data_IF_100332759701
#
_entry.id   IF_100332759701
#
_cell.length_a   1.000
_cell.length_b   1.000
_cell.length_c   1.000
_cell.angle_alpha   90.00
_cell.angle_beta   90.00
_cell.angle_gamma   90.00
#
_symmetry.space_group_name_H-M   'P 1'
#
loop_
_entity.id
_entity.type
_entity.pdbx_description
1 polymer ?
#
# COMPACT_ATOMS: atom_id res chain seq x y z
N UNK A 1 -4.90 -8.60 6.37
CA UNK A 1 -5.64 -9.38 7.26
C UNK A 1 -5.55 -8.60 8.52
N UNK A 2 -4.50 -8.32 9.07
CA UNK A 2 -3.81 -7.17 10.50
C UNK A 2 -4.94 -6.27 10.36
N UNK A 3 -4.45 -5.35 9.58
CA UNK A 3 -4.66 -4.11 9.20
C UNK A 3 -6.87 -4.14 9.00
N UNK A 4 -7.15 -5.10 8.45
CA UNK A 4 -8.89 -5.01 8.06
C UNK A 4 -9.31 -5.21 9.84
N UNK A 5 -8.61 -5.75 10.94
CA UNK A 5 -8.60 -6.73 12.20
C UNK A 5 -8.83 -5.45 13.00
N UNK A 6 -8.16 -4.27 13.34
CA UNK A 6 -8.05 -2.98 13.41
C UNK A 6 -8.60 -2.34 12.85
N UNK A 7 -9.03 -2.06 11.53
CA UNK A 7 -10.28 -1.50 11.07
C UNK A 7 -11.56 -1.68 12.22
N UNK A 8 -12.01 -3.08 12.10
CA UNK A 8 -13.07 -3.67 12.52
C UNK A 8 -12.96 -2.95 14.32
N UNK A 9 -12.17 -3.17 14.70
CA UNK A 9 -12.16 -2.53 16.21
C UNK A 9 -12.03 -0.80 16.25
N UNK A 10 -11.78 -0.20 15.29
CA UNK A 10 -11.83 0.97 15.56
C UNK A 10 -13.03 1.65 14.87
N UNK A 11 -14.24 0.71 13.75
CA UNK A 11 -15.19 1.64 13.19
C UNK A 11 -16.07 2.06 14.66
N UNK A 12 -15.74 1.64 15.77
CA UNK A 12 -16.69 1.37 17.39
C UNK A 12 -16.65 2.83 17.30
N UNK A 13 -15.57 3.32 17.53
CA UNK A 13 -15.19 5.06 18.21
C UNK A 13 -14.81 5.78 17.35
N UNK A 14 -14.62 5.19 15.94
CA UNK A 14 -13.79 6.36 14.92
C UNK A 14 -14.07 5.83 13.36
N UNK A 15 -14.46 6.99 12.56
CA UNK A 15 -15.13 6.57 11.12
C UNK A 15 -13.12 5.87 10.67
N UNK A 16 -13.71 5.40 9.52
CA UNK A 16 -12.67 4.55 8.89
C UNK A 16 -12.38 5.40 7.51
N UNK A 17 -11.49 5.99 7.31
CA UNK A 17 -11.37 6.51 5.66
C UNK A 17 -10.39 6.12 4.53
N UNK A 18 -10.01 4.86 5.04
CA UNK A 18 -9.20 4.30 4.02
C UNK A 18 -9.57 2.20 4.22
N UNK A 19 -9.59 2.46 3.18
CA UNK A 19 -10.21 0.25 3.45
C UNK A 19 -8.71 -0.11 2.68
N UNK A 20 -7.98 -1.34 3.50
CA UNK A 20 -7.01 -2.15 2.76
C UNK A 20 -6.59 -2.44 1.40
N UNK A 21 -6.46 -3.04 0.40
CA UNK A 21 -6.52 -4.33 -0.54
C UNK A 21 -5.34 -5.09 -0.65
N UNK A 22 -5.82 -5.68 -1.34
CA UNK A 22 -4.79 -7.28 -0.65
C UNK A 22 -3.19 -6.63 -1.66
N UNK A 23 -3.08 -6.09 -2.61
CA UNK A 23 -1.86 -5.18 -2.81
C UNK A 23 -1.73 -3.77 -2.57
N UNK A 24 -1.13 -3.68 -1.83
CA UNK A 24 -1.12 -1.51 -1.33
C UNK A 24 -0.27 -1.30 -2.64
N UNK A 25 0.36 -1.74 -3.31
CA UNK A 25 1.59 -1.06 -4.55
C UNK A 25 0.58 -0.70 -5.48
N UNK A 26 1.33 0.28 -6.19
CA UNK A 26 0.69 0.49 -7.22
C UNK A 26 2.54 0.57 -8.15
N UNK A 27 2.27 0.18 -9.36
CA UNK A 27 3.13 0.38 -10.82
C UNK A 27 3.20 1.52 -11.32
N UNK A 28 4.49 2.08 -11.72
CA UNK A 28 4.90 3.20 -12.44
C UNK A 28 5.28 3.13 -13.57
N UNK A 29 4.47 3.15 -14.88
CA UNK A 29 4.61 2.99 -16.36
C UNK A 29 5.08 4.48 -16.49
N UNK A 30 5.86 5.07 -17.79
CA UNK A 30 6.31 6.23 -18.36
C UNK A 30 5.60 7.69 -17.77
N UNK A 31 4.27 7.28 -18.04
CA UNK A 31 3.35 8.26 -17.58
C UNK A 31 1.96 7.82 -17.07
N UNK A 32 2.05 6.81 -16.37
CA UNK A 32 0.83 5.74 -15.61
C UNK A 32 1.17 5.64 -13.90
N UNK A 33 -0.07 5.29 -13.50
CA UNK A 33 0.50 4.89 -11.75
C UNK A 33 -0.74 3.94 -11.86
N UNK A 34 -0.55 2.83 -12.16
CA UNK A 34 -1.88 1.93 -12.14
C UNK A 34 -1.77 0.65 -10.85
N UNK A 35 -2.73 0.04 -10.58
CA UNK A 35 -3.03 -0.80 -9.89
C UNK A 35 -1.93 -1.89 -9.79
N UNK A 36 -1.47 -2.59 -8.47
CA UNK A 36 -0.88 -3.79 -8.86
C UNK A 36 -2.61 -4.96 -8.71
N UNK A 37 -2.93 -5.82 -9.53
CA UNK A 37 -4.25 -6.91 -8.82
C UNK A 37 -3.59 -8.26 -8.60
N UNK A 38 -3.80 -8.89 -7.74
CA UNK A 38 -3.65 -10.33 -7.93
C UNK A 38 -5.12 -11.13 -8.12
N UNK A 39 -4.89 -11.70 -9.02
CA UNK A 39 -5.87 -12.91 -9.58
C UNK A 39 -5.16 -14.01 -10.31
N UNK A 40 -5.77 -14.80 -10.02
CA UNK A 40 -5.23 -16.62 -10.05
C UNK A 40 -4.32 -16.88 -10.49
N UNK A 41 -3.11 -16.35 -9.68
CA UNK A 41 -1.88 -16.34 -8.99
C UNK A 41 -0.72 -15.61 -10.00
N UNK A 42 -1.69 -14.87 -10.53
CA UNK A 42 -0.85 -13.58 -11.49
C UNK A 42 -1.08 -12.33 -10.96
N UNK A 43 0.27 -11.91 -11.05
CA UNK A 43 0.31 -9.88 -10.72
C UNK A 43 -0.12 -9.15 -11.87
N UNK A 44 -1.29 -8.65 -11.89
CA UNK A 44 -1.43 -7.74 -13.53
C UNK A 44 -1.66 -6.51 -13.06
N UNK A 45 -0.91 -5.60 -13.78
CA UNK A 45 -1.06 -4.31 -13.55
C UNK A 45 -2.07 -3.55 -14.64
N UNK A 46 -3.03 -3.00 -13.64
CA UNK A 46 -4.35 -2.46 -13.97
C UNK A 46 -4.27 -1.34 -15.78
N UNK A 47 -5.18 -1.89 -16.43
CA UNK A 47 -5.07 -0.95 -17.76
C UNK A 47 -3.81 -1.38 -18.38
N UNK A 48 -3.15 -2.26 -18.16
CA UNK A 48 -2.04 -2.91 -18.97
C UNK A 48 -2.48 -3.90 -19.34
N UNK A 49 -1.04 -4.62 -20.57
CA UNK A 49 -0.60 -5.92 -21.01
C UNK A 49 0.01 -6.37 -20.27
N UNK A 50 0.64 -5.81 -18.64
CA UNK A 50 1.73 -6.30 -17.86
C UNK A 50 1.28 -7.00 -17.17
N UNK A 51 1.72 -8.62 -16.68
CA UNK A 51 1.46 -9.61 -16.30
C UNK A 51 2.67 -10.29 -15.51
N UNK A 52 2.74 -10.64 -14.36
CA UNK A 52 3.94 -11.37 -13.62
C UNK A 52 3.29 -12.31 -12.95
N UNK A 53 3.90 -13.18 -13.23
CA UNK A 53 4.23 -14.44 -12.19
C UNK A 53 4.69 -13.47 -10.60
N UNK A 54 4.96 -13.99 -9.48
CA UNK A 54 5.74 -14.56 -8.48
C UNK A 54 7.12 -14.11 -8.56
N UNK A 55 7.62 -14.65 -8.79
CA UNK A 55 9.07 -15.10 -9.34
C UNK A 55 9.23 -13.83 -10.12
N UNK A 56 8.51 -13.29 -11.27
CA UNK A 56 8.77 -12.17 -11.83
C UNK A 56 8.51 -11.35 -11.57
N UNK A 57 7.78 -10.36 -10.27
CA UNK A 57 7.58 -9.50 -10.13
C UNK A 57 7.98 -9.16 -8.76
N UNK A 58 8.87 -10.32 -8.49
CA UNK A 58 9.99 -9.71 -7.30
C UNK A 58 11.11 -9.45 -8.19
N UNK A 59 11.59 -10.33 -9.06
CA UNK A 59 12.60 -10.33 -10.52
C UNK A 59 12.80 -8.47 -10.43
N UNK A 60 11.18 -7.61 -11.30
CA UNK A 60 10.77 -6.95 -11.69
C UNK A 60 11.55 -5.63 -10.53
N UNK A 61 10.86 -5.78 -9.32
CA UNK A 61 11.26 -4.75 -7.61
C UNK A 61 12.25 -4.80 -7.66
N UNK A 62 13.50 -5.97 -7.52
CA UNK A 62 14.96 -5.87 -7.86
C UNK A 62 15.33 -4.84 -8.58
N UNK A 63 15.04 -5.02 -9.76
CA UNK A 63 15.92 -4.45 -11.44
C UNK A 63 15.26 -2.89 -11.91
N UNK A 64 14.01 -2.90 -11.02
CA UNK A 64 13.44 -1.49 -11.41
C UNK A 64 12.79 -1.22 -10.05
N UNK A 65 12.84 -0.86 -8.77
CA UNK A 65 12.37 -0.46 -7.58
C UNK A 65 11.48 0.67 -7.24
N UNK A 66 12.46 1.84 -8.71
CA UNK A 66 11.38 2.72 -8.63
C UNK A 66 9.97 3.20 -9.38
N UNK A 67 9.73 1.93 -10.37
CA UNK A 67 8.79 1.61 -10.65
C UNK A 67 7.42 0.89 -9.70
N UNK A 68 7.77 0.86 -8.25
CA UNK A 68 7.46 0.84 -7.47
C UNK A 68 6.34 1.90 -6.71
N UNK A 69 5.20 1.90 -6.04
CA UNK A 69 4.99 3.36 -5.30
C UNK A 69 4.09 2.79 -4.00
N UNK A 70 3.87 3.15 -3.15
CA UNK A 70 3.43 3.09 -2.25
C UNK A 70 1.51 3.06 -2.45
N UNK A 71 0.90 2.87 -1.45
CA UNK A 71 -0.85 3.71 -1.81
C UNK A 71 -0.60 4.41 -0.31
N UNK A 72 -1.60 5.30 0.18
CA UNK A 72 -1.69 5.90 1.67
C UNK A 72 -1.61 5.13 2.45
N UNK A 73 -2.24 4.07 2.95
CA UNK A 73 -2.13 3.10 4.05
C UNK A 73 -0.73 2.46 3.90
N UNK A 74 0.15 2.36 3.18
CA UNK A 74 1.78 2.04 3.27
C UNK A 74 2.67 3.23 3.68
N UNK A 75 2.30 4.35 3.44
CA UNK A 75 2.89 5.42 3.62
C UNK A 75 3.41 5.92 5.39
N UNK A 76 2.80 5.54 6.56
CA UNK A 76 3.13 5.28 7.75
C UNK A 76 4.24 4.42 7.63
N UNK A 77 4.33 3.01 7.33
CA UNK A 77 5.06 2.16 7.41
C UNK A 77 6.53 2.99 6.79
N UNK A 78 6.43 3.39 5.74
CA UNK A 78 7.78 4.02 4.53
C UNK A 78 8.49 4.95 5.16
N UNK A 79 7.33 5.96 5.95
CA UNK A 79 8.41 6.87 6.82
C UNK A 79 8.67 6.31 7.91
N UNK A 80 8.19 5.23 8.81
CA UNK A 80 8.81 4.66 10.09
C UNK A 80 9.72 4.09 9.39
N UNK A 81 10.04 3.37 8.74
CA UNK A 81 11.19 2.25 8.17
C UNK A 81 12.51 2.97 7.58
N UNK A 82 12.11 3.94 6.78
CA UNK A 82 13.23 4.65 6.00
C UNK A 82 14.01 6.01 6.89
N UNK A 83 13.04 6.62 7.97
CA UNK A 83 13.44 8.13 8.47
C UNK A 83 13.65 7.85 9.81
N UNK A 84 14.40 8.29 10.68
CA UNK A 84 14.44 8.63 11.94
C UNK A 84 13.50 9.63 12.62
N UNK A 85 12.72 8.58 12.47
CA UNK A 85 11.43 9.73 12.84
C UNK A 85 10.96 9.60 14.10
N UNK A 86 11.48 11.09 15.26
CA UNK A 86 10.93 11.64 16.59
C UNK A 86 9.63 11.98 16.95
N UNK A 87 8.79 12.07 16.06
CA UNK A 87 7.06 12.33 15.97
C UNK A 87 6.61 12.14 14.68
N UNK A 88 5.48 11.86 14.57
CA UNK A 88 4.49 12.02 13.50
C UNK A 88 3.63 13.06 13.65
N UNK A 89 3.80 14.13 12.67
CA UNK A 89 2.58 15.44 12.51
C UNK A 89 2.11 14.86 11.32
N UNK A 90 0.72 15.00 11.67
CA UNK A 90 -0.32 14.57 10.47
C UNK A 90 -1.77 15.40 10.85
N UNK A 91 -2.28 15.66 9.98
CA UNK A 91 -4.03 16.10 10.15
C UNK A 91 -5.06 15.07 10.48
N UNK A 92 -6.20 15.18 10.54
CA UNK A 92 -7.36 14.44 11.22
C UNK A 92 -8.08 13.18 10.33
N UNK A 93 -7.23 13.74 8.87
CA UNK A 93 -7.32 12.36 7.98
C UNK A 93 -6.31 11.70 8.12
N UNK A 94 -5.08 12.16 8.17
CA UNK A 94 -3.75 11.33 8.15
C UNK A 94 -3.47 10.74 9.73
N UNK A 95 -4.23 10.95 10.90
CA UNK A 95 -4.19 10.03 12.08
C UNK A 95 -5.17 9.45 11.67
N UNK A 96 -6.28 9.13 11.52
CA UNK A 96 -7.06 8.30 10.90
C UNK A 96 -6.86 6.93 10.16
N UNK A 97 -6.14 6.93 9.04
CA UNK A 97 -5.38 5.85 8.55
C UNK A 97 -4.12 5.68 9.57
N UNK A 98 -3.49 5.76 10.01
CA UNK A 98 -2.06 5.95 10.91
C UNK A 98 -2.73 5.00 12.21
N UNK A 99 -3.91 5.16 12.85
CA UNK A 99 -4.50 4.22 13.68
C UNK A 99 -5.00 3.23 12.96
N UNK A 100 -4.95 2.96 11.83
CA UNK A 100 -5.38 1.93 11.69
C UNK A 100 -4.14 0.86 11.23
N UNK A 101 -3.40 1.21 11.51
CA UNK A 101 -1.91 0.99 11.21
C UNK A 101 -1.38 0.12 12.66
N UNK A 102 -2.16 0.38 13.71
CA UNK A 102 -1.20 0.29 15.25
C UNK A 102 -1.75 -0.69 15.68
N UNK A 103 -1.54 -1.48 14.95
CA UNK A 103 -2.16 -3.43 15.77
C UNK A 103 -0.78 -3.63 16.91
#
# INVERSE_FOLDING_TARGET
KEVSKTIHKLETDYKVQVNPREINLFYLGKNSRERILYEDGIFKVNNTSLRFSKSEILRELRENPLAFSPNVIMRPLFQEVILPNLCYIGGAGEMAYWFQLKA
#
